data_IF_920917723189
#
_entry.id   IF_920917723189
#
_cell.length_a   1.000
_cell.length_b   1.000
_cell.length_c   1.000
_cell.angle_alpha   90.00
_cell.angle_beta   90.00
_cell.angle_gamma   90.00
#
_symmetry.space_group_name_H-M   'P 1'
#
loop_
_entity.id
_entity.type
_entity.pdbx_description
1 polymer ?
#
# COMPACT_ATOMS: atom_id res chain seq x y z
N UNK A 1 32.52 3.38 -19.31
CA UNK A 1 33.10 4.44 -19.95
C UNK A 1 32.59 5.08 -21.05
N UNK A 2 32.69 6.27 -21.05
CA UNK A 2 32.71 7.64 -22.38
C UNK A 2 33.64 6.80 -23.26
N UNK A 3 33.53 6.69 -24.72
CA UNK A 3 34.50 6.61 -25.66
C UNK A 3 35.05 7.94 -26.88
N UNK A 4 36.25 8.42 -25.75
CA UNK A 4 36.46 9.54 -26.18
C UNK A 4 37.25 9.63 -27.51
N UNK A 5 37.84 8.42 -28.09
CA UNK A 5 38.59 8.30 -29.11
C UNK A 5 37.67 8.86 -30.32
N UNK A 6 36.31 8.59 -30.38
CA UNK A 6 35.51 8.50 -31.20
C UNK A 6 34.99 10.28 -31.87
N UNK A 7 35.74 11.16 -30.70
CA UNK A 7 35.67 12.76 -31.25
C UNK A 7 36.91 13.04 -31.49
N UNK A 8 38.42 12.68 -31.04
CA UNK A 8 39.80 12.77 -31.25
C UNK A 8 39.92 13.68 -32.85
N UNK A 9 39.30 13.12 -34.01
CA UNK A 9 39.19 13.75 -34.74
C UNK A 9 38.13 14.18 -35.39
N UNK A 10 37.27 14.23 -34.17
CA UNK A 10 35.62 15.41 -34.65
C UNK A 10 35.78 16.60 -35.16
N UNK A 11 35.28 17.49 -36.58
CA UNK A 11 35.12 18.98 -36.14
C UNK A 11 34.78 19.48 -35.97
N UNK A 12 34.95 20.84 -35.20
CA UNK A 12 34.09 21.42 -34.26
C UNK A 12 32.54 21.64 -34.68
N UNK A 13 32.17 21.29 -35.74
CA UNK A 13 30.76 21.10 -35.86
C UNK A 13 29.92 19.56 -34.92
N UNK A 14 30.67 19.14 -35.79
CA UNK A 14 30.24 17.28 -34.71
C UNK A 14 30.23 17.39 -33.52
N UNK A 15 31.77 18.20 -32.56
CA UNK A 15 31.52 18.59 -31.39
C UNK A 15 29.82 19.11 -30.70
N UNK A 16 29.92 20.72 -31.74
CA UNK A 16 28.80 20.97 -31.31
C UNK A 16 27.49 19.90 -31.01
N UNK A 17 27.50 19.31 -31.99
CA UNK A 17 26.19 18.55 -32.47
C UNK A 17 26.01 17.92 -31.65
N UNK A 18 26.90 16.49 -31.41
CA UNK A 18 27.25 15.99 -30.57
C UNK A 18 26.73 16.48 -29.14
N UNK A 19 27.54 17.67 -28.03
CA UNK A 19 27.02 18.26 -27.57
C UNK A 19 25.26 18.39 -26.96
N UNK A 20 24.69 19.20 -28.24
CA UNK A 20 23.54 19.78 -28.45
C UNK A 20 22.65 18.35 -27.95
N UNK A 21 22.99 17.36 -28.97
CA UNK A 21 22.26 15.83 -29.33
C UNK A 21 22.06 15.30 -27.62
N UNK A 22 23.17 15.72 -26.52
CA UNK A 22 23.62 14.85 -25.53
C UNK A 22 22.96 16.09 -24.43
N UNK A 23 22.40 17.27 -24.90
CA UNK A 23 21.83 18.01 -23.63
C UNK A 23 20.30 17.87 -23.93
N UNK A 24 20.38 17.89 -25.16
CA UNK A 24 18.51 17.79 -25.04
C UNK A 24 17.85 16.10 -24.57
N UNK A 25 19.29 15.12 -25.01
CA UNK A 25 18.62 13.42 -24.08
C UNK A 25 18.96 14.09 -22.41
N UNK A 26 19.59 14.66 -22.05
CA UNK A 26 19.70 14.76 -21.16
C UNK A 26 18.25 15.42 -19.96
N UNK A 27 18.05 16.68 -20.98
CA UNK A 27 16.60 17.28 -20.13
C UNK A 27 15.59 16.06 -20.42
N UNK A 28 15.67 15.68 -21.20
CA UNK A 28 14.31 14.59 -21.87
C UNK A 28 14.45 14.10 -20.03
N UNK A 29 15.67 12.93 -20.32
CA UNK A 29 15.81 11.95 -19.19
C UNK A 29 15.03 12.56 -17.75
N UNK A 30 15.82 14.20 -17.20
CA UNK A 30 15.44 14.58 -16.00
C UNK A 30 14.08 15.13 -15.99
N UNK A 31 13.41 15.16 -17.40
CA UNK A 31 11.65 15.52 -17.10
C UNK A 31 11.00 13.94 -17.03
N UNK A 32 11.88 13.07 -18.01
CA UNK A 32 11.06 11.66 -17.43
C UNK A 32 11.30 11.02 -15.97
N UNK A 33 12.43 11.40 -15.18
CA UNK A 33 12.68 11.04 -13.48
C UNK A 33 12.02 11.88 -12.64
N UNK A 34 11.53 13.16 -13.26
CA UNK A 34 10.34 13.89 -12.23
C UNK A 34 8.87 13.16 -12.77
N UNK A 35 8.79 12.88 -14.00
CA UNK A 35 7.12 11.96 -14.22
C UNK A 35 7.37 10.53 -13.72
N UNK A 36 8.73 10.21 -13.34
CA UNK A 36 8.35 8.82 -12.90
C UNK A 36 8.06 8.60 -11.35
N UNK A 37 8.79 10.03 -11.10
CA UNK A 37 8.91 9.87 -9.24
C UNK A 37 7.50 10.29 -8.70
N UNK A 38 6.75 11.08 -9.68
CA UNK A 38 5.03 11.36 -8.75
C UNK A 38 4.46 10.21 -9.70
N UNK A 39 4.16 9.13 -10.73
CA UNK A 39 4.13 8.07 -10.76
C UNK A 39 3.94 7.67 -9.93
N UNK A 40 4.99 6.89 -9.72
CA UNK A 40 5.50 6.34 -8.53
C UNK A 40 4.64 7.04 -7.20
N UNK A 41 4.44 7.52 -6.73
CA UNK A 41 3.59 8.11 -5.51
C UNK A 41 2.30 7.98 -5.36
N UNK A 42 1.84 8.53 -6.85
CA UNK A 42 0.89 8.14 -7.31
C UNK A 42 0.16 6.83 -6.75
N UNK A 43 1.13 5.31 -7.58
CA UNK A 43 0.60 4.47 -7.47
C UNK A 43 1.02 3.85 -6.09
N UNK A 44 1.75 4.34 -5.17
CA UNK A 44 2.46 3.90 -3.85
C UNK A 44 0.73 4.04 -2.93
N UNK A 45 0.07 5.44 -3.11
CA UNK A 45 -1.16 6.01 -2.78
C UNK A 45 -1.68 5.47 -2.93
N UNK A 46 -2.58 4.69 -4.44
CA UNK A 46 -3.22 4.16 -4.99
C UNK A 46 -3.70 2.17 -4.27
N UNK A 47 -2.11 1.77 -3.88
CA UNK A 47 -1.89 0.35 -3.15
C UNK A 47 -2.02 0.52 -2.11
N UNK A 48 -1.98 1.90 -1.01
CA UNK A 48 -2.39 2.01 0.31
C UNK A 48 -4.09 1.91 0.59
N UNK A 49 -4.55 2.97 -0.46
CA UNK A 49 -5.88 2.81 -0.02
C UNK A 49 -6.53 1.42 -0.76
N UNK A 50 -5.73 0.56 -1.79
CA UNK A 50 -6.76 -0.47 -1.85
C UNK A 50 -6.52 -1.87 -0.67
N UNK A 51 -5.79 -1.54 0.11
CA UNK A 51 -5.33 -2.34 1.20
C UNK A 51 -5.64 -1.93 2.32
N UNK A 52 -6.71 -0.30 2.28
CA UNK A 52 -7.18 0.45 3.58
C UNK A 52 -8.66 0.06 3.25
N UNK A 53 -9.18 -0.25 2.05
CA UNK A 53 -10.66 -0.36 2.15
C UNK A 53 -11.13 -2.04 3.23
N UNK A 54 -10.34 -2.65 3.37
CA UNK A 54 -10.22 -4.34 3.62
C UNK A 54 -10.43 -3.87 5.09
N UNK A 55 -9.59 -3.11 6.12
CA UNK A 55 -9.89 -2.72 7.22
C UNK A 55 -11.37 -1.97 7.39
N UNK A 56 -11.56 -1.30 6.82
CA UNK A 56 -13.04 -0.29 6.91
C UNK A 56 -14.28 -1.56 7.07
N UNK A 57 -14.19 -1.62 6.03
CA UNK A 57 -15.08 -3.17 6.31
C UNK A 57 -14.95 -4.22 7.21
N UNK A 58 -14.38 -4.35 7.80
CA UNK A 58 -14.13 -5.30 9.07
C UNK A 58 -14.74 -4.27 10.54
N UNK A 59 -14.36 -2.92 10.03
CA UNK A 59 -14.96 -1.61 11.37
C UNK A 59 -16.49 -1.82 11.31
N UNK A 60 -16.75 -1.53 10.02
CA UNK A 60 -18.31 -1.49 9.64
C UNK A 60 -18.77 -2.89 9.94
N UNK A 61 -18.26 -4.19 9.63
CA UNK A 61 -19.14 -5.32 10.23
C UNK A 61 -18.98 -5.87 11.70
N UNK A 62 -18.57 -5.02 12.50
CA UNK A 62 -18.59 -4.86 14.13
C UNK A 62 -20.17 -5.19 14.01
N UNK A 63 -20.43 -5.74 14.89
CA UNK A 63 -22.09 -5.97 15.65
C UNK A 63 -21.83 -5.52 17.33
N UNK A 64 -22.09 -4.84 17.28
CA UNK A 64 -22.29 -4.43 18.83
C UNK A 64 -22.31 -5.22 19.64
N UNK A 65 -23.23 -6.07 19.28
CA UNK A 65 -23.90 -7.32 20.50
C UNK A 65 -22.70 -7.87 20.83
N UNK A 66 -22.36 -8.50 19.41
CA UNK A 66 -20.55 -9.27 19.83
C UNK A 66 -19.81 -8.84 20.43
N UNK A 67 -19.36 -7.26 20.09
CA UNK A 67 -18.39 -6.80 21.27
C UNK A 67 -19.21 -7.02 22.42
N UNK A 68 -20.17 -6.41 22.81
CA UNK A 68 -20.78 -6.56 23.91
C UNK A 68 -20.75 -8.05 24.78
N UNK A 69 -21.02 -9.06 24.23
CA UNK A 69 -21.16 -10.34 24.45
C UNK A 69 -19.46 -10.82 25.03
N UNK A 70 -18.60 -10.39 24.00
CA UNK A 70 -16.69 -10.82 24.18
C UNK A 70 -16.41 -10.38 25.68
N UNK A 71 -17.04 -8.86 25.80
CA UNK A 71 -16.26 -8.29 27.04
C UNK A 71 -16.93 -8.70 28.07
N UNK A 72 -18.33 -8.80 28.24
CA UNK A 72 -18.73 -9.65 29.54
C UNK A 72 -18.42 -11.34 29.57
N UNK A 73 -17.99 -12.02 28.58
CA UNK A 73 -17.11 -12.93 29.04
C UNK A 73 -15.94 -13.35 29.46
N UNK A 74 -15.05 -12.02 29.08
CA UNK A 74 -13.38 -11.73 29.78
C UNK A 74 -14.01 -11.11 31.13
N UNK A 75 -15.13 -10.27 31.65
CA UNK A 75 -15.72 -9.79 33.03
C UNK A 75 -15.84 -10.70 33.59
N UNK A 76 -15.93 -12.18 33.22
CA UNK A 76 -16.61 -13.42 33.74
C UNK A 76 -18.12 -13.06 33.93
N UNK A 77 -18.96 -11.95 33.44
CA UNK A 77 -20.13 -11.79 33.21
C UNK A 77 -21.27 -13.04 32.51
N UNK A 78 -20.97 -14.06 32.88
CA UNK A 78 -21.57 -15.16 32.02
C UNK A 78 -22.02 -16.15 32.71
N UNK A 79 -22.95 -16.46 32.14
CA UNK A 79 -23.30 -17.99 33.13
C UNK A 79 -22.57 -18.98 32.89
N UNK A 80 -22.47 -19.48 34.27
CA UNK A 80 -21.75 -20.94 34.26
C UNK A 80 -22.95 -22.09 34.23
N UNK A 81 -22.33 -22.96 33.66
CA UNK A 81 -22.95 -24.23 34.32
C UNK A 81 -21.93 -25.29 34.58
N UNK A 82 -22.66 -25.84 35.65
CA UNK A 82 -21.59 -27.10 35.81
C UNK A 82 -21.16 -28.36 34.37
N UNK A 83 -22.00 -28.98 33.86
CA UNK A 83 -22.06 -29.60 32.54
C UNK A 83 -23.54 -29.24 31.79
N UNK A 84 -22.75 -30.05 30.66
CA UNK A 84 -23.89 -29.64 29.37
C UNK A 84 -25.04 -30.05 29.30
N UNK A 85 -25.60 -30.80 30.27
CA UNK A 85 -27.09 -31.57 31.03
C UNK A 85 -28.04 -30.33 31.48
N UNK A 86 -27.20 -29.66 32.48
CA UNK A 86 -27.23 -28.59 32.94
C UNK A 86 -27.85 -27.01 32.48
N UNK A 87 -27.09 -27.00 31.63
CA UNK A 87 -27.11 -25.89 30.29
C UNK A 87 -28.23 -25.76 29.69
N UNK A 88 -28.69 -27.12 28.89
CA UNK A 88 -29.71 -27.75 27.79
C UNK A 88 -30.56 -27.67 28.74
N UNK A 89 -30.80 -28.03 30.09
CA UNK A 89 -32.23 -27.57 31.10
C UNK A 89 -32.55 -26.33 31.01
N UNK A 90 -31.74 -25.53 31.08
CA UNK A 90 -31.69 -23.83 31.56
C UNK A 90 -32.28 -23.47 30.07
N UNK A 91 -31.44 -23.81 29.19
CA UNK A 91 -32.19 -23.03 27.73
C UNK A 91 -33.04 -23.67 27.36
N UNK A 92 -33.70 -24.76 27.53
CA UNK A 92 -35.15 -25.19 27.30
C UNK A 92 -36.46 -24.45 28.30
N UNK A 93 -35.83 -23.64 29.31
CA UNK A 93 -36.97 -23.40 30.26
C UNK A 93 -36.82 -21.82 29.97
N UNK A 94 -36.16 -21.39 29.52
CA UNK A 94 -36.46 -19.76 28.85
C UNK A 94 -37.38 -19.79 27.23
#
# INVERSE_FOLDING_TARGET
>A
MFDYAKYENATQKEIIHALNLTQRKSEKLNQQIKENKEIFKFLQKKLKESFSTKKTKKAEQRRPELDEAIEDYKNGNVETYANFEEYKKAMNAL
#
